data_IF_328484449977
#
_entry.id   IF_328484449977
#
_cell.length_a   1.000
_cell.length_b   1.000
_cell.length_c   1.000
_cell.angle_alpha   90.00
_cell.angle_beta   90.00
_cell.angle_gamma   90.00
#
_symmetry.space_group_name_H-M   'P 1'
#
loop_
_entity.id
_entity.type
_entity.pdbx_description
1 polymer ?
#
# COMPACT_ATOMS: atom_id res chain seq x y z
N UNK A 1 16.50 -17.15 -45.82
CA UNK A 1 16.24 -15.99 -44.95
C UNK A 1 16.66 -16.54 -43.86
N UNK A 2 17.02 -15.89 -42.79
CA UNK A 2 17.42 -15.73 -41.46
C UNK A 2 16.64 -15.39 -40.56
N UNK A 3 15.84 -16.63 -39.70
CA UNK A 3 14.91 -16.44 -38.87
C UNK A 3 15.15 -16.66 -37.44
N UNK A 4 14.42 -15.68 -36.29
CA UNK A 4 14.84 -15.43 -35.25
C UNK A 4 13.99 -16.48 -34.52
N UNK A 5 14.35 -17.03 -33.77
CA UNK A 5 14.26 -17.78 -32.36
C UNK A 5 13.54 -17.22 -30.94
N UNK A 6 12.40 -16.27 -30.62
CA UNK A 6 12.19 -15.59 -29.21
C UNK A 6 12.01 -16.64 -28.20
N UNK A 7 12.07 -15.99 -27.33
CA UNK A 7 11.80 -16.94 -26.02
C UNK A 7 9.98 -17.08 -26.30
N UNK A 8 9.44 -18.41 -26.02
CA UNK A 8 8.04 -18.85 -26.28
C UNK A 8 7.51 -18.54 -24.49
N UNK A 9 6.26 -18.13 -24.68
CA UNK A 9 5.54 -17.93 -23.21
C UNK A 9 5.19 -19.60 -22.82
N UNK A 10 5.56 -20.27 -22.16
CA UNK A 10 5.23 -21.73 -21.65
C UNK A 10 4.46 -21.76 -20.68
N UNK A 11 4.03 -20.72 -20.09
CA UNK A 11 2.92 -20.22 -19.18
C UNK A 11 1.93 -19.13 -19.22
N UNK A 12 0.54 -19.57 -18.44
CA UNK A 12 -0.13 -18.06 -18.67
C UNK A 12 0.33 -17.13 -18.02
N UNK A 13 0.90 -17.28 -16.91
CA UNK A 13 2.37 -15.85 -15.70
C UNK A 13 3.58 -16.12 -15.75
N UNK A 14 4.08 -16.76 -17.42
CA UNK A 14 5.58 -16.59 -17.31
C UNK A 14 5.81 -15.25 -17.87
N UNK A 15 6.89 -14.57 -17.28
CA UNK A 15 7.13 -13.28 -17.07
C UNK A 15 9.13 -13.60 -17.31
N UNK A 16 9.82 -14.84 -17.14
CA UNK A 16 11.04 -14.56 -17.66
C UNK A 16 11.05 -16.59 -17.63
N UNK A 17 12.24 -17.05 -18.30
CA UNK A 17 12.33 -18.02 -18.20
C UNK A 17 14.24 -18.69 -17.82
N UNK A 18 14.54 -19.41 -17.08
CA UNK A 18 16.11 -19.90 -17.60
C UNK A 18 16.26 -20.92 -18.28
N UNK A 19 17.41 -20.33 -19.17
CA UNK A 19 17.83 -21.49 -20.50
C UNK A 19 18.66 -22.24 -19.78
N UNK A 20 18.07 -23.80 -19.23
CA UNK A 20 19.26 -24.92 -18.73
C UNK A 20 20.25 -25.46 -19.90
N UNK A 21 19.91 -25.95 -21.12
CA UNK A 21 21.29 -26.05 -22.17
C UNK A 21 20.28 -26.17 -23.32
N UNK A 22 21.54 -25.96 -24.54
CA UNK A 22 20.86 -26.02 -26.18
C UNK A 22 21.36 -27.89 -25.60
N UNK A 23 20.27 -27.94 -27.13
CA UNK A 23 20.04 -29.48 -27.32
C UNK A 23 20.90 -29.70 -28.51
N UNK A 24 20.66 -28.36 -29.27
CA UNK A 24 21.18 -28.54 -31.09
C UNK A 24 22.66 -27.51 -30.88
N UNK A 25 23.43 -27.87 -31.36
CA UNK A 25 24.92 -27.04 -31.47
C UNK A 25 24.40 -25.94 -32.24
N UNK A 26 25.86 -25.23 -32.09
CA UNK A 26 25.71 -23.55 -33.64
C UNK A 26 26.33 -24.79 -34.80
N UNK A 27 25.65 -24.18 -35.84
CA UNK A 27 25.83 -24.86 -37.26
C UNK A 27 25.48 -26.54 -37.33
N UNK A 28 24.89 -26.96 -36.53
CA UNK A 28 23.99 -27.99 -36.39
C UNK A 28 23.15 -27.96 -37.47
N UNK A 29 21.94 -28.91 -38.12
CA UNK A 29 20.89 -29.02 -38.78
C UNK A 29 19.92 -28.79 -37.86
N UNK A 30 18.38 -28.23 -37.91
CA UNK A 30 16.98 -28.51 -37.18
C UNK A 30 16.13 -28.59 -37.98
N UNK A 31 14.99 -29.06 -37.87
CA UNK A 31 14.25 -29.47 -38.04
C UNK A 31 12.59 -28.86 -37.56
N UNK A 32 12.15 -28.62 -37.87
CA UNK A 32 10.69 -27.79 -37.36
C UNK A 32 9.95 -28.34 -36.57
N UNK A 33 9.74 -28.20 -35.14
CA UNK A 33 9.19 -29.24 -34.08
C UNK A 33 9.97 -30.09 -33.50
N UNK A 34 11.39 -30.20 -33.71
CA UNK A 34 12.86 -30.93 -32.95
C UNK A 34 13.13 -29.68 -32.13
N UNK A 35 12.91 -30.08 -30.67
CA UNK A 35 13.88 -30.24 -29.18
C UNK A 35 15.36 -28.88 -29.55
N UNK A 36 14.72 -27.58 -29.60
CA UNK A 36 16.34 -26.70 -29.67
C UNK A 36 16.79 -26.55 -28.02
N UNK A 37 16.05 -26.45 -27.12
CA UNK A 37 16.82 -25.73 -25.91
C UNK A 37 15.60 -26.32 -24.94
N UNK A 38 16.84 -26.94 -23.43
CA UNK A 38 15.29 -27.16 -22.69
C UNK A 38 15.44 -25.17 -21.59
N UNK A 39 14.34 -25.27 -21.31
CA UNK A 39 14.19 -23.66 -20.43
C UNK A 39 13.23 -24.28 -18.88
N UNK A 40 14.07 -23.90 -18.12
CA UNK A 40 13.98 -24.08 -16.46
C UNK A 40 12.51 -22.60 -16.54
N UNK A 41 11.30 -23.11 -15.86
CA UNK A 41 10.94 -22.39 -15.81
C UNK A 41 10.11 -22.21 -13.84
N UNK A 42 9.45 -21.52 -13.37
CA UNK A 42 9.48 -20.89 -11.62
C UNK A 42 8.54 -23.15 -11.35
N UNK A 43 7.65 -23.68 -12.18
CA UNK A 43 7.09 -24.98 -12.31
C UNK A 43 7.55 -25.85 -12.72
N UNK A 44 8.87 -26.03 -13.90
CA UNK A 44 9.12 -27.36 -14.38
C UNK A 44 10.16 -26.87 -15.53
N UNK A 45 11.00 -28.00 -15.75
CA UNK A 45 12.08 -27.74 -17.13
C UNK A 45 10.92 -27.87 -18.02
N UNK A 46 11.27 -27.26 -19.42
CA UNK A 46 10.30 -27.51 -20.49
C UNK A 46 11.13 -27.37 -21.48
N UNK A 47 10.72 -28.33 -22.40
CA UNK A 47 11.23 -28.42 -23.95
C UNK A 47 10.94 -27.42 -24.98
N UNK A 48 11.65 -26.61 -25.32
CA UNK A 48 11.41 -25.57 -26.54
C UNK A 48 11.90 -26.24 -27.99
N UNK A 49 10.57 -26.40 -28.51
CA UNK A 49 10.81 -26.70 -29.84
C UNK A 49 11.09 -25.99 -31.08
N UNK A 50 12.27 -25.73 -32.13
CA UNK A 50 12.18 -25.17 -32.99
C UNK A 50 10.84 -24.51 -33.95
N UNK A 51 10.41 -23.42 -34.73
CA UNK A 51 9.57 -23.29 -35.12
C UNK A 51 9.88 -23.42 -36.44
N UNK A 52 10.97 -22.98 -36.97
CA UNK A 52 11.73 -23.00 -38.04
C UNK A 52 12.76 -24.25 -38.36
N UNK A 53 12.51 -24.78 -39.69
CA UNK A 53 13.94 -25.64 -40.07
C UNK A 53 14.88 -25.17 -40.66
N UNK A 54 16.15 -25.27 -40.72
CA UNK A 54 17.30 -24.82 -41.14
C UNK A 54 19.02 -25.41 -40.21
N UNK A 55 19.86 -24.24 -40.36
CA UNK A 55 20.77 -24.38 -39.35
C UNK A 55 21.48 -23.26 -38.14
N UNK A 56 21.13 -24.03 -36.92
CA UNK A 56 21.52 -23.02 -36.38
C UNK A 56 22.39 -22.16 -36.10
N UNK A 57 22.75 -20.91 -36.82
CA UNK A 57 23.81 -19.96 -36.77
C UNK A 57 24.57 -19.28 -35.81
N UNK A 58 23.56 -18.78 -34.68
CA UNK A 58 23.86 -18.59 -33.58
C UNK A 58 23.03 -19.08 -32.41
N UNK A 59 23.52 -18.73 -31.35
CA UNK A 59 22.87 -18.67 -30.01
C UNK A 59 23.41 -17.50 -29.49
N UNK A 60 22.16 -16.30 -28.73
CA UNK A 60 21.78 -15.51 -29.07
C UNK A 60 22.23 -15.38 -27.20
N UNK A 61 22.17 -16.12 -26.41
CA UNK A 61 21.90 -16.26 -24.91
C UNK A 61 22.60 -17.81 -24.31
N UNK A 62 23.40 -17.43 -23.07
CA UNK A 62 24.29 -18.36 -22.73
C UNK A 62 23.57 -19.72 -21.74
N UNK A 63 23.76 -20.82 -21.71
CA UNK A 63 23.42 -21.50 -20.74
C UNK A 63 23.50 -20.86 -19.31
N UNK A 64 22.40 -21.60 -18.52
CA UNK A 64 21.91 -20.90 -17.27
C UNK A 64 22.02 -19.36 -16.98
N UNK A 65 21.28 -18.61 -18.04
CA UNK A 65 20.89 -17.13 -18.56
C UNK A 65 19.33 -17.06 -17.94
N UNK A 66 19.40 -16.14 -17.38
CA UNK A 66 17.74 -15.62 -17.41
C UNK A 66 16.91 -14.41 -18.48
N UNK A 67 16.30 -15.31 -19.45
CA UNK A 67 15.56 -14.55 -20.23
C UNK A 67 14.16 -14.11 -20.33
N UNK A 68 13.77 -12.65 -20.72
CA UNK A 68 12.39 -12.32 -20.30
C UNK A 68 11.79 -13.25 -21.71
N UNK A 69 10.69 -13.56 -22.15
CA UNK A 69 9.62 -13.56 -22.78
C UNK A 69 9.39 -12.80 -24.12
N UNK A 70 9.33 -13.78 -24.82
CA UNK A 70 10.07 -12.90 -26.67
C UNK A 70 10.88 -11.88 -26.59
N UNK A 71 12.20 -12.15 -25.81
CA UNK A 71 13.35 -11.85 -26.51
C UNK A 71 14.27 -13.13 -26.92
N UNK A 72 15.18 -12.78 -28.31
CA UNK A 72 16.06 -13.43 -28.94
C UNK A 72 16.71 -14.42 -28.33
N UNK A 73 16.68 -15.70 -28.86
CA UNK A 73 17.44 -16.61 -28.44
C UNK A 73 18.37 -17.41 -29.45
N UNK A 74 17.91 -17.16 -30.79
CA UNK A 74 18.38 -17.70 -31.73
C UNK A 74 18.32 -17.53 -32.96
N UNK A 75 19.31 -17.39 -33.78
CA UNK A 75 19.03 -17.41 -34.92
C UNK A 75 19.33 -18.69 -36.50
N UNK A 76 18.13 -19.31 -37.10
CA UNK A 76 18.09 -20.26 -37.63
C UNK A 76 17.80 -19.80 -39.04
N UNK A 77 19.19 -20.31 -39.67
CA UNK A 77 18.84 -19.70 -41.53
C UNK A 77 19.78 -20.89 -42.29
N UNK A 78 19.89 -20.49 -43.96
CA UNK A 78 20.58 -21.46 -44.43
C UNK A 78 21.72 -20.93 -44.55
N UNK A 79 22.63 -22.47 -44.81
CA UNK A 79 23.64 -22.58 -44.57
C UNK A 79 24.87 -22.45 -45.09
N UNK A 80 24.70 -21.22 -46.13
CA UNK A 80 25.38 -20.82 -47.41
C UNK A 80 25.60 -19.01 -46.69
N UNK A 81 24.52 -18.88 -46.18
CA UNK A 81 24.19 -16.90 -46.25
C UNK A 81 24.68 -16.20 -44.70
N UNK A 82 25.47 -15.24 -45.48
CA UNK A 82 25.91 -13.94 -44.96
C UNK A 82 25.06 -13.36 -44.35
N UNK A 83 24.83 -13.79 -42.79
CA UNK A 83 23.83 -13.30 -42.05
C UNK A 83 24.68 -11.90 -41.43
N UNK A 84 24.11 -10.52 -41.46
CA UNK A 84 24.46 -9.41 -40.95
C UNK A 84 23.72 -9.14 -39.52
N UNK A 85 24.18 -10.12 -38.74
CA UNK A 85 23.37 -9.68 -37.43
C UNK A 85 23.55 -8.56 -36.60
N UNK A 86 24.68 -7.62 -36.67
CA UNK A 86 24.52 -6.11 -36.33
C UNK A 86 22.98 -5.56 -37.02
N UNK A 87 22.86 -5.35 -38.33
CA UNK A 87 21.75 -4.95 -38.67
C UNK A 87 20.21 -5.91 -38.30
N UNK A 88 20.03 -7.06 -38.01
CA UNK A 88 19.14 -7.92 -37.64
C UNK A 88 18.64 -7.67 -35.92
N UNK A 89 20.02 -7.55 -35.31
CA UNK A 89 19.53 -7.00 -33.98
C UNK A 89 18.77 -5.35 -33.91
N UNK A 90 19.68 -4.27 -34.80
CA UNK A 90 19.08 -2.70 -34.60
C UNK A 90 17.75 -2.83 -34.57
N UNK A 91 17.30 -3.83 -35.65
CA UNK A 91 16.03 -3.56 -36.08
C UNK A 91 15.17 -4.31 -35.11
N UNK A 92 15.34 -4.99 -34.09
CA UNK A 92 14.37 -5.29 -32.80
C UNK A 92 14.45 -4.37 -31.93
N UNK A 93 15.35 -3.35 -31.81
CA UNK A 93 15.35 -2.63 -30.67
C UNK A 93 14.38 -1.02 -31.57
N UNK A 94 14.63 -1.35 -32.44
CA UNK A 94 13.49 -0.07 -33.35
C UNK A 94 11.87 -0.45 -32.45
N UNK A 95 11.87 -1.68 -32.54
CA UNK A 95 10.38 -2.33 -32.82
C UNK A 95 9.87 -2.50 -30.89
N UNK A 96 10.78 -2.52 -30.27
CA UNK A 96 10.25 -2.07 -28.76
C UNK A 96 10.04 -0.37 -28.25
N UNK A 97 10.71 0.29 -28.65
CA UNK A 97 10.67 1.40 -28.78
C UNK A 97 9.19 1.68 -29.44
N UNK A 98 7.98 1.17 -29.99
CA UNK A 98 6.92 1.61 -30.56
C UNK A 98 5.53 1.59 -29.80
N UNK A 99 6.31 0.13 -28.84
CA UNK A 99 5.07 0.04 -27.99
C UNK A 99 4.91 0.35 -26.68
N UNK A 100 6.22 1.63 -26.23
CA UNK A 100 6.23 2.05 -24.75
C UNK A 100 5.16 3.30 -24.99
N UNK A 101 4.56 3.58 -25.71
CA UNK A 101 4.13 5.21 -25.99
C UNK A 101 2.39 5.23 -25.69
N UNK A 102 1.76 5.02 -24.70
CA UNK A 102 0.58 5.16 -23.77
C UNK A 102 1.15 6.42 -22.96
N UNK A 103 0.67 7.82 -23.78
CA UNK A 103 0.50 9.10 -23.52
C UNK A 103 -0.13 9.35 -21.50
N UNK A 104 1.27 9.77 -20.94
CA UNK A 104 0.11 10.51 -20.06
C UNK A 104 -0.04 11.76 -20.43
N UNK A 105 -0.87 12.17 -20.34
CA UNK A 105 -1.72 13.34 -19.92
C UNK A 105 -1.63 14.72 -18.94
N UNK A 106 -0.72 15.22 -19.29
CA UNK A 106 -0.86 16.16 -18.36
C UNK A 106 -1.55 17.08 -17.65
N UNK A 107 -2.69 17.92 -17.55
CA UNK A 107 -3.56 19.05 -17.39
C UNK A 107 -2.70 19.99 -17.17
N UNK A 108 -3.05 20.96 -18.73
CA UNK A 108 -2.09 22.35 -18.52
C UNK A 108 -2.60 23.36 -17.95
N UNK A 109 -1.96 24.21 -17.23
CA UNK A 109 -2.04 24.87 -16.50
C UNK A 109 -2.20 26.28 -17.17
N UNK A 110 -3.54 26.40 -17.25
CA UNK A 110 -4.05 27.85 -18.01
C UNK A 110 -3.44 29.05 -17.06
N UNK A 111 -2.55 30.17 -18.27
CA UNK A 111 -2.24 30.79 -17.83
C UNK A 111 -3.12 32.00 -17.98
N UNK A 112 -3.66 32.67 -16.68
CA UNK A 112 -4.65 33.73 -16.57
C UNK A 112 -3.63 35.49 -17.34
N UNK A 113 -3.80 35.58 -18.43
CA UNK A 113 -3.17 36.98 -19.34
C UNK A 113 -3.60 37.96 -18.44
N UNK A 114 -3.09 38.82 -17.60
CA UNK A 114 -3.67 40.22 -17.24
C UNK A 114 -3.80 41.56 -18.21
N UNK A 115 -5.02 41.76 -18.34
CA UNK A 115 -5.07 42.86 -19.47
C UNK A 115 -4.64 43.99 -18.79
N UNK A 116 -4.07 45.26 -19.73
CA UNK A 116 -3.75 46.08 -19.26
C UNK A 116 -4.61 47.34 -18.64
N UNK A 117 -5.06 48.11 -17.64
CA UNK A 117 -5.62 49.44 -17.41
C UNK A 117 -4.84 50.75 -18.03
N UNK A 118 -5.77 51.23 -18.92
CA UNK A 118 -5.22 52.41 -19.25
C UNK A 118 -5.30 53.36 -18.58
N UNK A 119 -4.14 54.26 -18.35
CA UNK A 119 -3.80 55.02 -18.15
C UNK A 119 -5.12 56.46 -18.47
N UNK A 120 -6.03 57.29 -17.29
CA UNK A 120 -6.45 58.43 -17.94
C UNK A 120 -6.25 59.69 -16.60
N UNK A 121 -6.15 60.80 -17.39
CA UNK A 121 -5.46 61.83 -16.64
C UNK A 121 -6.87 62.40 -15.70
N UNK A 122 -5.68 62.81 -14.45
CA UNK A 122 -5.85 63.67 -13.62
C UNK A 122 -5.43 65.02 -12.88
N UNK A 123 -5.67 66.10 -13.91
CA UNK A 123 -5.21 67.07 -13.75
C UNK A 123 -4.79 68.00 -12.83
N UNK A 124 -3.48 68.87 -12.50
CA UNK A 124 -3.00 69.76 -11.40
C UNK A 124 -4.22 70.37 -10.70
N UNK A 125 -3.75 69.51 -9.11
CA UNK A 125 -4.16 70.89 -8.53
C UNK A 125 -2.96 70.99 -6.65
N UNK A 126 -2.62 72.33 -6.78
CA UNK A 126 -1.47 72.18 -5.54
C UNK A 126 -2.01 72.17 -4.40
N UNK A 127 -1.96 71.33 -3.49
CA UNK A 127 -2.73 71.12 -2.13
C UNK A 127 -1.81 69.85 -1.46
N UNK A 128 -1.12 69.98 -0.49
CA UNK A 128 -0.78 68.81 0.33
C UNK A 128 -1.22 67.72 -0.07
N UNK A 129 -0.66 66.39 -0.12
CA UNK A 129 -0.95 64.73 -0.28
C UNK A 129 -1.97 64.41 0.99
N UNK A 130 -2.71 63.79 1.06
CA UNK A 130 -4.08 63.42 2.01
C UNK A 130 -3.25 63.09 3.24
N UNK A 131 -1.61 62.24 3.39
CA UNK A 131 -1.06 62.25 4.70
C UNK A 131 -0.21 63.39 5.56
N UNK A 132 -0.03 64.12 4.94
CA UNK A 132 0.70 65.69 5.53
C UNK A 132 2.23 65.84 5.44
N UNK A 133 2.69 64.62 4.54
CA UNK A 133 3.79 64.89 3.62
C UNK A 133 3.74 66.26 3.40
N UNK A 134 5.17 66.89 3.39
CA UNK A 134 5.34 68.54 2.93
C UNK A 134 6.63 68.27 2.24
N UNK A 135 6.14 68.54 0.96
CA UNK A 135 7.87 68.69 -0.16
C UNK A 135 7.39 70.10 -0.82
N UNK A 136 8.62 70.03 -1.70
CA UNK A 136 8.44 71.26 -2.44
C UNK A 136 8.09 70.69 -4.06
N UNK A 137 7.10 71.18 -4.86
CA UNK A 137 7.27 70.85 -6.16
C UNK A 137 8.35 70.46 -7.15
N UNK A 138 9.41 71.03 -6.72
CA UNK A 138 10.79 70.46 -7.77
C UNK A 138 10.94 68.72 -6.94
N UNK A 139 10.97 68.99 -5.54
CA UNK A 139 11.09 67.69 -4.83
C UNK A 139 9.94 66.65 -5.41
N UNK A 140 9.10 67.21 -5.73
CA UNK A 140 7.98 66.20 -5.96
C UNK A 140 8.02 65.66 -7.56
N UNK A 141 8.01 66.39 -8.64
CA UNK A 141 8.66 65.61 -9.85
C UNK A 141 9.65 65.23 -9.86
N UNK A 142 11.10 64.95 -8.95
CA UNK A 142 11.91 64.42 -9.42
C UNK A 142 11.77 63.16 -8.14
N UNK A 143 11.23 62.90 -7.29
CA UNK A 143 10.43 61.81 -6.77
C UNK A 143 9.66 61.14 -7.60
N UNK A 144 8.55 61.78 -8.21
CA UNK A 144 7.67 61.23 -9.41
C UNK A 144 8.72 60.26 -10.51
N UNK A 145 9.66 61.01 -10.85
CA UNK A 145 10.64 60.80 -12.02
C UNK A 145 11.71 59.91 -11.47
N UNK A 146 12.03 59.38 -10.49
CA UNK A 146 13.49 58.70 -9.63
C UNK A 146 11.92 57.34 -8.89
N UNK A 147 10.60 57.56 -9.21
CA UNK A 147 9.59 56.24 -8.12
C UNK A 147 10.69 56.20 -6.83
N UNK A 148 11.03 57.69 -6.32
CA UNK A 148 11.27 57.63 -4.65
C UNK A 148 9.83 57.81 -4.19
N UNK A 149 9.59 56.83 -2.66
CA UNK A 149 8.47 57.35 -2.00
C UNK A 149 8.80 58.34 -0.87
N UNK A 150 8.30 59.49 -1.38
CA UNK A 150 8.42 60.75 -0.74
C UNK A 150 8.22 60.31 1.40
N UNK A 151 7.05 59.85 1.76
CA UNK A 151 7.37 59.03 3.07
C UNK A 151 8.97 58.64 3.62
N UNK A 152 9.60 57.82 3.11
CA UNK A 152 10.70 57.81 2.97
C UNK A 152 12.11 58.72 3.52
N UNK A 153 11.47 59.85 2.71
CA UNK A 153 12.62 61.06 2.79
C UNK A 153 12.37 61.99 3.80
N UNK A 154 12.88 61.81 4.84
CA UNK A 154 13.37 62.77 5.87
C UNK A 154 13.76 64.71 5.14
N UNK A 155 12.56 65.44 5.10
CA UNK A 155 12.83 67.06 4.68
C UNK A 155 13.73 67.83 5.78
N UNK A 156 14.54 68.37 4.87
CA UNK A 156 15.40 69.31 5.87
C UNK A 156 15.22 70.80 5.65
N UNK A 157 13.80 70.99 4.82
CA UNK A 157 13.41 72.32 4.96
C UNK A 157 12.82 73.35 6.16
N UNK A 158 12.69 74.31 5.96
CA UNK A 158 11.54 74.74 6.90
C UNK A 158 10.50 74.03 7.09
N UNK A 159 9.90 74.08 8.59
CA UNK A 159 8.68 73.33 9.17
C UNK A 159 8.75 71.36 8.32
N UNK A 160 10.13 71.26 8.16
CA UNK A 160 9.88 69.44 7.54
C UNK A 160 9.77 69.56 6.29
N UNK A 161 9.63 70.11 5.32
CA UNK A 161 9.36 70.34 4.00
C UNK A 161 10.66 69.51 3.28
N UNK A 162 10.51 68.39 2.44
CA UNK A 162 11.33 67.46 1.79
C UNK A 162 11.69 68.58 0.76
N UNK A 163 13.28 69.02 0.39
CA UNK A 163 13.44 69.82 -0.86
C UNK A 163 13.74 69.13 -1.49
N UNK A 164 14.80 69.20 -2.40
CA UNK A 164 15.23 68.70 -3.86
C UNK A 164 16.69 68.33 -3.36
N UNK A 165 17.25 68.43 -2.72
CA UNK A 165 18.49 67.93 -1.75
C UNK A 165 18.52 66.53 -1.10
N UNK A 166 17.37 66.84 -0.62
CA UNK A 166 16.68 65.79 0.12
C UNK A 166 16.28 64.41 -0.47
N UNK A 167 15.39 64.81 -1.35
CA UNK A 167 15.66 63.39 -2.35
C UNK A 167 17.26 63.63 -3.49
N UNK A 168 17.74 63.94 -3.58
CA UNK A 168 18.90 63.45 -4.11
C UNK A 168 20.20 62.74 -3.44
N UNK A 169 19.89 63.14 -2.09
CA UNK A 169 20.83 62.51 -1.41
C UNK A 169 20.08 61.03 -0.74
N UNK A 170 19.21 61.07 -0.82
CA UNK A 170 18.17 59.72 -0.31
C UNK A 170 17.87 58.84 -1.53
N UNK A 171 18.52 59.41 -2.45
CA UNK A 171 19.07 58.34 -3.99
C UNK A 171 20.34 58.29 -3.51
N UNK A 172 21.68 59.14 -3.15
CA UNK A 172 22.86 58.66 -2.72
C UNK A 172 23.40 57.93 -2.21
N UNK A 173 22.03 57.74 -0.99
CA UNK A 173 22.39 56.91 0.18
C UNK A 173 22.63 55.57 -0.28
N UNK A 174 23.46 54.65 0.34
CA UNK A 174 23.26 53.00 -0.18
C UNK A 174 21.53 52.55 0.55
N UNK A 175 20.90 52.37 -0.20
CA UNK A 175 19.54 51.86 -0.28
C UNK A 175 19.91 50.38 0.42
N UNK A 176 20.49 50.54 2.02
CA UNK A 176 20.36 49.12 2.54
C UNK A 176 18.64 48.59 2.33
N UNK A 177 18.45 47.78 0.99
CA UNK A 177 17.55 47.22 1.27
C UNK A 177 17.33 46.62 1.88
N UNK A 178 15.79 46.60 2.90
CA UNK A 178 15.20 45.87 4.10
C UNK A 178 15.12 44.21 3.40
N UNK A 179 15.77 43.27 3.67
CA UNK A 179 16.27 42.41 3.44
C UNK A 179 14.75 41.80 3.82
N UNK A 180 13.65 41.64 3.20
CA UNK A 180 12.95 40.92 3.45
C UNK A 180 13.05 39.75 3.91
N UNK A 181 13.28 39.23 5.35
CA UNK A 181 14.68 37.96 5.72
C UNK A 181 13.83 37.07 5.62
N UNK A 182 14.51 36.24 4.49
CA UNK A 182 14.53 34.87 4.19
C UNK A 182 13.48 34.11 5.11
N UNK A 183 12.08 33.34 4.92
CA UNK A 183 12.07 32.88 6.38
C UNK A 183 13.44 31.96 6.49
N UNK A 184 13.50 32.19 8.13
CA UNK A 184 14.35 31.03 8.71
C UNK A 184 13.94 29.60 9.05
N UNK A 185 14.38 29.29 7.94
CA UNK A 185 13.92 27.67 8.97
C UNK A 185 14.85 27.53 9.67
N UNK A 186 14.78 26.92 10.53
CA UNK A 186 15.95 26.40 11.24
C UNK A 186 16.08 25.08 10.93
N UNK A 187 18.13 25.56 10.38
CA UNK A 187 18.49 24.21 9.43
C UNK A 187 18.35 23.15 10.51
N UNK A 188 17.74 21.90 10.24
CA UNK A 188 18.11 20.60 10.95
C UNK A 188 19.15 20.11 10.95
N UNK A 189 20.01 20.73 12.01
CA UNK A 189 21.43 20.07 12.11
C UNK A 189 21.45 18.66 12.36
N UNK A 190 21.76 17.74 11.57
CA UNK A 190 22.10 16.17 11.89
C UNK A 190 22.45 15.73 11.04
N UNK A 191 23.59 15.05 11.33
CA UNK A 191 24.07 13.76 10.03
C UNK A 191 23.71 13.01 9.51
N UNK A 192 22.83 13.18 7.96
CA UNK A 192 22.25 12.10 6.94
C UNK A 192 22.65 10.69 7.15
N UNK A 193 22.33 9.66 7.65
CA UNK A 193 22.52 8.36 8.14
C UNK A 193 22.67 8.15 6.72
N UNK A 194 23.80 7.45 6.05
CA UNK A 194 23.98 6.51 5.22
C UNK A 194 23.24 5.86 4.80
N UNK A 195 22.98 5.27 3.64
CA UNK A 195 22.23 4.36 3.02
C UNK A 195 22.51 2.98 3.31
N UNK A 196 21.64 2.27 3.76
CA UNK A 196 22.42 0.73 4.09
C UNK A 196 21.72 -0.23 3.26
N UNK A 197 22.19 -1.45 3.08
CA UNK A 197 21.66 -2.61 2.81
C UNK A 197 21.96 -3.36 3.70
N UNK A 198 20.52 -4.18 4.13
CA UNK A 198 20.23 -5.16 5.43
C UNK A 198 19.59 -6.04 4.54
N UNK A 199 20.17 -7.58 4.90
CA UNK A 199 19.67 -8.54 4.02
C UNK A 199 18.23 -9.26 4.91
N UNK A 200 17.47 -10.08 4.24
CA UNK A 200 16.40 -10.37 4.85
C UNK A 200 16.84 -11.48 6.01
N UNK A 201 15.86 -11.89 6.95
CA UNK A 201 16.18 -12.68 7.91
C UNK A 201 15.16 -13.60 7.47
N UNK A 202 16.01 -14.77 7.81
CA UNK A 202 14.67 -16.31 7.27
C UNK A 202 13.45 -15.99 7.21
N UNK A 203 12.91 -15.61 8.77
CA UNK A 203 11.67 -16.06 8.62
C UNK A 203 10.86 -14.50 7.81
N UNK A 204 12.00 -13.48 7.79
CA UNK A 204 11.55 -12.27 6.82
C UNK A 204 11.24 -12.74 5.49
N UNK A 205 12.17 -13.68 4.89
CA UNK A 205 11.48 -14.12 3.33
C UNK A 205 10.76 -15.06 3.45
N UNK A 206 10.73 -15.99 4.63
CA UNK A 206 9.33 -16.87 3.96
C UNK A 206 7.67 -15.86 4.51
N UNK A 207 8.06 -15.27 4.72
CA UNK A 207 6.99 -13.79 5.32
C UNK A 207 6.00 -13.75 4.08
N UNK A 208 7.67 -12.95 2.91
CA UNK A 208 7.36 -12.25 1.89
C UNK A 208 7.05 -13.94 0.54
N UNK A 209 7.64 -14.45 0.54
CA UNK A 209 7.27 -15.74 0.00
C UNK A 209 5.30 -16.27 0.11
N UNK A 210 5.21 -16.32 1.05
CA UNK A 210 3.65 -16.47 1.50
C UNK A 210 3.10 -15.35 1.50
N UNK A 211 2.67 -14.14 1.62
CA UNK A 211 2.54 -13.15 1.33
C UNK A 211 2.06 -12.78 -0.24
N UNK A 212 3.06 -12.63 -0.99
CA UNK A 212 3.69 -12.96 -2.94
C UNK A 212 1.97 -14.30 -3.27
N UNK A 213 2.34 -14.95 -2.58
CA UNK A 213 1.48 -16.53 -2.99
C UNK A 213 -0.37 -16.27 -2.80
N UNK A 214 -0.32 -15.15 -1.36
CA UNK A 214 -1.55 -14.88 -1.19
C UNK A 214 -2.40 -14.31 -2.27
N UNK A 215 -1.43 -12.83 -2.64
CA UNK A 215 -1.46 -12.07 -3.71
C UNK A 215 -2.33 -12.43 -4.57
N UNK A 216 -1.15 -13.05 -5.18
CA UNK A 216 -1.51 -13.41 -6.77
C UNK A 216 -2.18 -14.72 -7.01
N UNK A 217 -2.59 -15.92 -6.29
CA UNK A 217 -3.20 -16.59 -6.37
C UNK A 217 -4.54 -16.62 -5.80
N UNK A 218 -4.69 -15.56 -4.64
CA UNK A 218 -6.32 -15.79 -4.18
C UNK A 218 -6.99 -14.27 -5.23
N UNK A 219 -7.84 -13.99 -5.69
CA UNK A 219 -8.86 -13.80 -6.22
C UNK A 219 -9.68 -12.89 -4.92
N UNK A 220 -8.89 -11.81 -4.64
CA UNK A 220 -9.56 -11.97 -2.33
C UNK A 220 -10.37 -10.23 -2.96
N UNK A 221 -11.41 -10.82 -2.14
CA UNK A 221 -12.40 -9.36 -2.12
C UNK A 221 -12.73 -8.79 -0.71
N UNK A 222 -13.23 -7.62 -0.79
CA UNK A 222 -13.24 -7.11 0.77
C UNK A 222 -14.71 -6.45 1.46
N UNK A 223 -15.08 -6.76 2.73
CA UNK A 223 -16.54 -5.99 2.85
C UNK A 223 -16.19 -5.32 4.38
N UNK A 224 -16.51 -4.11 4.48
CA UNK A 224 -15.79 -3.46 5.72
C UNK A 224 -17.24 -3.33 6.55
N UNK A 225 -17.56 -3.38 7.86
CA UNK A 225 -19.11 -2.79 8.74
C UNK A 225 -18.62 -2.24 9.87
N UNK A 226 -18.98 -1.53 10.40
CA UNK A 226 -19.46 -0.62 11.73
C UNK A 226 -20.06 -0.97 12.44
N UNK A 227 -19.47 -1.32 13.83
CA UNK A 227 -20.46 -1.42 15.39
C UNK A 227 -20.68 -0.49 16.07
N UNK A 228 -21.60 -0.73 16.73
CA UNK A 228 -21.18 0.15 17.89
C UNK A 228 -20.53 -0.94 19.36
N UNK A 229 -19.51 -0.22 19.78
CA UNK A 229 -19.21 -1.23 21.05
C UNK A 229 -19.31 -0.93 21.77
N UNK A 230 -20.10 -0.44 22.54
CA UNK A 230 -20.62 0.63 23.70
C UNK A 230 -20.49 -0.29 24.36
N UNK A 231 -21.34 -1.43 24.93
CA UNK A 231 -21.91 -2.57 25.58
C UNK A 231 -21.02 -3.31 25.96
N UNK A 232 -19.91 -3.61 24.65
CA UNK A 232 -19.04 -4.40 24.53
C UNK A 232 -17.92 -4.12 25.50
N UNK A 233 -17.61 -2.40 25.45
CA UNK A 233 -16.34 -1.61 26.44
C UNK A 233 -17.09 -1.82 28.21
N UNK A 234 -18.20 -1.85 28.37
CA UNK A 234 -18.66 -1.99 29.63
C UNK A 234 -19.07 -2.87 30.05
N UNK A 235 -19.21 -4.29 29.45
CA UNK A 235 -19.26 -5.23 30.02
C UNK A 235 -17.79 -5.85 30.15
N UNK A 236 -16.84 -5.10 29.19
CA UNK A 236 -15.38 -5.53 29.71
C UNK A 236 -14.93 -4.83 30.88
N UNK A 237 -15.11 -4.03 30.92
CA UNK A 237 -14.96 -3.21 32.26
C UNK A 237 -15.59 -3.82 33.40
N UNK A 238 -16.60 -4.03 33.62
CA UNK A 238 -17.26 -4.96 34.83
C UNK A 238 -16.82 -6.42 34.58
N UNK A 239 -16.54 -7.03 33.61
CA UNK A 239 -15.45 -8.40 34.04
C UNK A 239 -14.64 -8.40 34.64
N UNK A 240 -13.64 -7.29 34.03
CA UNK A 240 -12.19 -7.05 34.34
C UNK A 240 -12.09 -6.45 36.10
N UNK A 241 -13.08 -6.25 36.42
CA UNK A 241 -13.09 -5.59 37.71
C UNK A 241 -13.34 -6.83 38.46
N UNK A 242 -13.77 -8.28 38.45
CA UNK A 242 -13.85 -9.42 38.66
C UNK A 242 -12.76 -10.13 38.54
N UNK A 243 -11.87 -10.31 38.04
CA UNK A 243 -10.41 -10.79 37.30
C UNK A 243 -9.47 -10.46 37.76
N UNK A 244 -8.97 -11.27 38.39
CA UNK A 244 -7.14 -11.06 38.98
C UNK A 244 -6.65 -10.29 37.66
N UNK A 245 -5.42 -9.69 37.60
CA UNK A 245 -5.00 -8.88 37.17
C UNK A 245 -3.85 -9.66 36.00
N UNK A 246 -3.99 -10.87 35.81
CA UNK A 246 -2.88 -11.81 35.12
C UNK A 246 -4.24 -12.66 33.95
N UNK A 247 -5.66 -12.33 34.64
CA UNK A 247 -6.47 -12.80 33.53
C UNK A 247 -7.62 -11.72 32.67
N UNK A 248 -7.30 -10.57 33.27
CA UNK A 248 -7.74 -9.82 32.99
C UNK A 248 -7.78 -9.65 30.75
N UNK A 249 -9.40 -9.55 30.51
CA UNK A 249 -9.45 -9.71 28.87
C UNK A 249 -9.45 -8.59 28.48
N UNK A 250 -8.88 -8.53 27.11
CA UNK A 250 -9.20 -7.40 25.66
C UNK A 250 -9.93 -7.60 25.36
N UNK A 251 -10.57 -6.15 24.40
CA UNK A 251 -11.81 -6.23 23.27
C UNK A 251 -11.27 -7.42 22.22
N UNK A 252 -10.33 -7.72 22.05
CA UNK A 252 -9.33 -8.88 20.92
C UNK A 252 -10.10 -10.16 21.38
N UNK A 253 -10.34 -10.66 22.63
CA UNK A 253 -10.81 -11.91 23.07
C UNK A 253 -12.23 -11.60 23.11
N UNK A 254 -13.39 -11.16 23.03
CA UNK A 254 -14.40 -10.99 22.86
C UNK A 254 -14.74 -11.14 20.86
N UNK A 255 -14.09 -10.37 20.40
CA UNK A 255 -13.68 -10.47 18.81
C UNK A 255 -13.25 -11.95 18.22
N UNK A 256 -12.07 -12.22 19.36
CA UNK A 256 -12.18 -14.08 18.80
C UNK A 256 -13.02 -15.02 19.21
N UNK A 257 -13.65 -14.26 20.42
CA UNK A 257 -15.02 -15.12 20.31
C UNK A 257 -16.10 -14.74 19.58
N UNK A 258 -16.84 -14.02 19.23
CA UNK A 258 -17.76 -13.66 18.02
C UNK A 258 -17.27 -14.03 17.20
N UNK A 259 -16.30 -14.28 16.44
CA UNK A 259 -15.85 -14.60 15.31
C UNK A 259 -16.13 -15.79 15.08
N UNK A 260 -15.99 -16.77 16.22
CA UNK A 260 -15.53 -18.28 16.28
C UNK A 260 -16.80 -18.80 16.60
N UNK A 261 -17.64 -17.96 16.95
CA UNK A 261 -19.59 -18.76 17.16
C UNK A 261 -20.33 -17.93 15.68
N UNK A 262 -19.73 -17.06 15.10
CA UNK A 262 -20.44 -16.58 13.44
C UNK A 262 -19.86 -17.20 12.63
N UNK A 263 -18.56 -17.87 12.85
CA UNK A 263 -18.06 -18.87 11.40
C UNK A 263 -18.84 -20.29 11.89
N UNK A 264 -19.27 -20.49 13.19
CA UNK A 264 -20.25 -22.21 12.78
C UNK A 264 -21.44 -21.76 11.54
N UNK A 265 -21.84 -20.23 11.52
CA UNK A 265 -23.10 -20.18 10.72
C UNK A 265 -22.29 -19.63 9.10
N UNK A 266 -21.67 -20.09 9.05
CA UNK A 266 -20.44 -19.46 7.60
C UNK A 266 -19.16 -20.70 7.24
N UNK A 267 -20.15 -22.05 6.53
CA UNK A 267 -18.64 -22.98 7.06
C UNK A 267 -17.57 -22.24 6.03
N UNK A 268 -18.09 -21.76 4.89
CA UNK A 268 -17.38 -21.42 3.67
C UNK A 268 -16.49 -20.29 3.85
N UNK A 269 -16.30 -19.62 4.96
CA UNK A 269 -15.46 -18.53 5.21
C UNK A 269 -14.42 -19.18 6.58
N UNK A 270 -15.04 -20.22 7.13
CA UNK A 270 -13.90 -21.40 7.76
C UNK A 270 -13.77 -22.76 6.46
N UNK A 271 -13.11 -22.16 5.61
CA UNK A 271 -12.50 -23.43 5.08
C UNK A 271 -11.46 -22.96 3.89
N UNK A 272 -10.89 -24.42 2.98
CA UNK A 272 -9.84 -23.59 2.08
C UNK A 272 -9.83 -24.15 1.17
N UNK A 273 -9.57 -23.61 0.09
CA UNK A 273 -9.53 -24.36 -1.03
C UNK A 273 -8.55 -25.28 -1.36
N UNK A 274 -8.79 -26.68 -1.62
CA UNK A 274 -7.41 -27.70 -2.33
C UNK A 274 -6.63 -27.27 -3.26
N UNK A 275 -5.72 -27.64 -2.83
CA UNK A 275 -4.46 -27.49 -3.96
C UNK A 275 -4.61 -27.70 -5.23
N UNK A 276 -5.99 -28.33 -5.93
CA UNK A 276 -5.59 -28.66 -6.92
C UNK A 276 -6.91 -28.14 -7.52
N UNK A 277 -7.48 -27.00 -6.97
CA UNK A 277 -8.68 -26.44 -7.16
C UNK A 277 -10.03 -26.77 -7.50
N UNK A 278 -10.10 -28.36 -7.46
CA UNK A 278 -11.38 -29.62 -7.71
C UNK A 278 -12.24 -29.27 -6.10
N UNK A 279 -12.19 -28.62 -5.03
CA UNK A 279 -12.69 -29.05 -4.13
C UNK A 279 -12.52 -28.02 -2.69
N UNK A 280 -13.77 -27.61 -1.92
CA UNK A 280 -13.17 -26.99 -1.01
C UNK A 280 -13.39 -27.85 0.50
N UNK A 281 -12.49 -27.74 1.44
CA UNK A 281 -12.42 -28.38 2.70
C UNK A 281 -13.15 -27.53 4.22
N UNK A 282 -14.21 -27.90 4.56
CA UNK A 282 -14.72 -26.64 5.23
C UNK A 282 -14.55 -27.42 6.62
N UNK A 283 -14.17 -26.94 7.51
CA UNK A 283 -13.50 -27.02 8.71
C UNK A 283 -14.51 -27.48 9.60
N UNK A 284 -14.82 -28.46 10.75
CA UNK A 284 -16.02 -29.01 11.59
C UNK A 284 -15.45 -27.96 12.84
N UNK A 285 -14.46 -27.79 13.12
CA UNK A 285 -14.17 -26.55 14.33
C UNK A 285 -13.36 -25.07 14.19
N UNK A 286 -13.47 -24.50 14.80
CA UNK A 286 -13.03 -23.32 14.57
C UNK A 286 -11.80 -22.53 15.38
N UNK A 287 -10.45 -22.99 14.52
CA UNK A 287 -9.10 -22.61 15.20
C UNK A 287 -8.77 -21.07 14.47
N UNK A 288 -9.13 -20.18 15.26
CA UNK A 288 -8.84 -18.58 14.89
C UNK A 288 -7.13 -18.52 15.28
N UNK A 289 -6.49 -18.25 14.13
CA UNK A 289 -5.06 -17.28 14.55
C UNK A 289 -5.20 -16.35 14.59
N UNK A 290 -4.43 -15.61 15.23
CA UNK A 290 -4.56 -14.04 15.80
C UNK A 290 -2.85 -14.20 15.75
N UNK A 291 -3.22 -12.91 14.84
CA UNK A 291 -1.45 -12.12 14.55
C UNK A 291 -0.67 -11.32 15.75
N UNK A 292 0.26 -11.64 16.04
CA UNK A 292 1.46 -10.79 16.76
C UNK A 292 2.58 -10.37 16.85
N UNK A 293 2.73 -9.18 16.29
CA UNK A 293 4.29 -8.53 16.35
C UNK A 293 5.63 -8.74 17.27
N UNK A 294 5.95 -9.35 16.31
CA UNK A 294 7.38 -10.02 17.22
C UNK A 294 8.17 -9.45 16.77
N UNK A 295 9.99 -9.33 17.49
CA UNK A 295 11.05 -8.22 17.15
C UNK A 295 11.12 -8.38 15.08
N UNK A 296 11.16 -9.81 14.83
CA UNK A 296 11.60 -9.84 13.11
C UNK A 296 10.53 -9.85 12.45
N UNK A 297 9.73 -9.62 12.84
CA UNK A 297 8.08 -9.47 11.68
C UNK A 297 6.79 -9.84 12.62
N UNK A 298 5.88 -10.53 11.92
CA UNK A 298 4.57 -11.41 12.46
C UNK A 298 4.36 -12.54 12.68
N UNK A 299 4.43 -12.94 13.92
CA UNK A 299 3.67 -14.41 14.15
C UNK A 299 2.19 -14.70 14.17
N UNK A 300 1.47 -15.82 13.71
CA UNK A 300 0.18 -15.79 13.96
C UNK A 300 0.24 -16.87 15.38
N UNK A 301 -0.25 -16.94 16.06
CA UNK A 301 -0.61 -17.55 17.26
C UNK A 301 -2.04 -18.54 17.31
N UNK A 302 -1.99 -19.58 17.15
CA UNK A 302 -3.92 -20.06 17.32
C UNK A 302 -4.51 -20.60 18.06
N UNK A 303 -5.18 -20.05 18.51
CA UNK A 303 -6.45 -20.30 19.55
C UNK A 303 -7.49 -21.52 18.92
N UNK A 304 -7.11 -23.04 19.08
CA UNK A 304 -7.65 -24.36 19.07
C UNK A 304 -9.46 -23.91 19.85
N UNK A 305 -10.14 -24.43 18.76
CA UNK A 305 -12.09 -24.82 19.25
C UNK A 305 -12.63 -23.47 20.11
N UNK A 306 -11.80 -22.42 19.52
CA UNK A 306 -12.48 -20.91 19.86
C UNK A 306 -13.74 -21.14 20.57
N UNK A 307 -15.07 -21.63 19.77
CA UNK A 307 -16.01 -21.41 19.51
C UNK A 307 -16.70 -22.27 20.83
N UNK A 308 -15.86 -23.11 21.35
CA UNK A 308 -16.30 -24.07 22.59
C UNK A 308 -15.47 -23.37 23.89
N UNK A 309 -14.65 -22.57 24.33
CA UNK A 309 -13.93 -22.15 24.95
C UNK A 309 -14.61 -20.88 25.56
N UNK A 310 -14.68 -20.06 26.92
CA UNK A 310 -15.05 -18.82 27.34
C UNK A 310 -13.71 -17.72 26.71
N UNK A 311 -14.32 -16.44 27.22
CA UNK A 311 -13.91 -15.73 27.04
C UNK A 311 -12.65 -15.77 27.77
N UNK A 312 -12.62 -15.86 28.98
CA UNK A 312 -11.43 -15.42 29.95
C UNK A 312 -10.72 -16.52 29.61
N UNK A 313 -10.77 -18.43 28.95
CA UNK A 313 -10.13 -19.12 28.65
C UNK A 313 -9.05 -18.73 27.38
N UNK A 314 -10.05 -18.32 26.60
CA UNK A 314 -9.20 -17.22 25.23
C UNK A 314 -8.17 -16.55 25.59
N UNK A 315 -8.50 -15.35 26.35
CA UNK A 315 -7.98 -14.38 27.47
C UNK A 315 -6.62 -15.28 27.41
N UNK A 316 -6.57 -15.85 28.33
CA UNK A 316 -5.29 -16.67 28.88
C UNK A 316 -4.61 -17.54 27.63
N UNK A 317 -4.82 -18.36 27.51
CA UNK A 317 -4.20 -18.79 26.16
C UNK A 317 -3.59 -18.54 25.19
N UNK A 318 -4.42 -17.43 24.57
CA UNK A 318 -3.52 -15.91 23.69
C UNK A 318 -2.67 -15.38 24.51
N UNK A 319 -3.14 -14.56 25.15
CA UNK A 319 -1.68 -14.45 26.17
C UNK A 319 -0.62 -15.03 26.12
N UNK A 320 -0.53 -16.35 26.61
CA UNK A 320 0.31 -17.19 27.03
C UNK A 320 1.27 -17.76 25.86
N UNK A 321 0.49 -17.62 24.62
CA UNK A 321 1.19 -18.13 23.57
C UNK A 321 1.49 -17.02 22.89
N UNK A 322 1.40 -15.34 22.95
CA UNK A 322 1.86 -14.21 22.70
C UNK A 322 2.81 -13.95 23.50
N UNK A 323 3.44 -14.40 24.71
CA UNK A 323 4.16 -14.12 25.74
C UNK A 323 5.50 -14.95 24.79
N UNK A 324 5.01 -16.13 24.59
CA UNK A 324 6.07 -16.99 24.22
C UNK A 324 6.31 -16.38 22.57
N UNK A 325 5.45 -16.40 22.12
CA UNK A 325 5.91 -15.70 20.55
C UNK A 325 6.88 -14.56 20.42
N UNK A 326 6.85 -13.59 21.30
CA UNK A 326 7.71 -12.62 21.58
C UNK A 326 8.68 -13.02 21.74
N UNK A 327 9.06 -13.67 23.09
CA UNK A 327 10.35 -14.68 23.73
C UNK A 327 10.93 -15.20 23.16
N UNK A 328 10.75 -15.87 21.55
CA UNK A 328 10.81 -16.52 20.84
C UNK A 328 11.64 -18.10 20.70
N UNK A 329 10.08 -18.25 22.03
CA UNK A 329 9.94 -19.93 22.35
C UNK A 329 8.40 -20.71 21.88
N UNK A 330 8.32 -20.18 21.30
CA UNK A 330 7.02 -20.80 20.34
C UNK A 330 6.67 -22.63 20.51
N UNK A 331 5.62 -22.97 20.80
CA UNK A 331 5.45 -24.05 20.07
C UNK A 331 5.18 -24.57 19.02
N UNK A 332 5.50 -25.59 18.45
CA UNK A 332 4.79 -25.86 16.81
C UNK A 332 3.05 -26.07 17.29
N UNK A 333 2.16 -26.58 18.08
CA UNK A 333 1.33 -26.60 18.09
C UNK A 333 0.29 -25.21 18.70
N UNK A 334 1.56 -23.85 18.90
CA UNK A 334 1.06 -22.59 18.90
C UNK A 334 0.98 -21.96 18.08
N UNK A 335 1.36 -22.12 16.53
CA UNK A 335 1.32 -21.67 15.18
C UNK A 335 0.92 -22.49 13.99
N UNK A 336 0.43 -23.65 14.76
CA UNK A 336 -0.54 -24.25 13.18
C UNK A 336 -1.43 -24.77 13.42
N UNK A 337 -2.43 -25.20 12.13
CA UNK A 337 -3.68 -25.23 12.49
C UNK A 337 -4.97 -24.24 12.59
N UNK A 338 -4.09 -23.03 12.47
CA UNK A 338 -5.60 -21.93 11.96
C UNK A 338 -6.54 -22.14 11.08
N UNK A 339 -7.52 -22.16 11.05
CA UNK A 339 -8.66 -21.98 9.89
C UNK A 339 -9.32 -20.70 9.51
N UNK A 340 -8.95 -19.65 10.12
CA UNK A 340 -9.74 -18.66 10.07
C UNK A 340 -8.24 -17.25 11.10
N UNK A 341 -8.17 -16.26 10.20
CA UNK A 341 -7.30 -15.22 10.99
C UNK A 341 -8.04 -14.32 11.41
N UNK A 342 -7.75 -13.36 12.45
CA UNK A 342 -7.54 -12.21 12.75
C UNK A 342 -6.37 -11.13 13.18
N UNK A 343 -6.26 -9.84 12.23
CA UNK A 343 -5.41 -9.42 12.78
C UNK A 343 -6.00 -8.07 13.11
N UNK A 344 -5.58 -7.89 14.05
CA UNK A 344 -6.00 -6.49 14.88
C UNK A 344 -4.78 -5.43 15.18
N UNK A 345 -5.32 -4.16 14.57
CA UNK A 345 -4.23 -2.65 14.46
C UNK A 345 -4.93 -2.13 15.34
N UNK A 346 -6.22 -2.23 16.06
CA UNK A 346 -6.87 -1.03 17.11
C UNK A 346 -6.04 -0.57 18.20
N UNK A 347 -4.85 -1.36 19.05
CA UNK A 347 -3.58 -0.46 19.68
C UNK A 347 -2.98 0.74 18.95
N UNK A 348 -2.83 0.86 17.76
CA UNK A 348 -2.43 1.59 16.85
C UNK A 348 -2.53 2.56 16.45
N UNK A 349 -4.39 2.92 17.20
CA UNK A 349 -5.58 3.89 16.41
C UNK A 349 -5.48 3.65 14.84
N UNK A 350 -5.30 2.77 14.45
CA UNK A 350 -5.86 2.77 12.84
C UNK A 350 -7.53 2.52 12.75
N UNK A 351 -7.97 3.25 11.91
CA UNK A 351 -9.51 2.99 12.04
C UNK A 351 -9.76 1.71 11.24
N UNK A 352 -9.27 1.60 10.05
CA UNK A 352 -9.70 0.54 9.58
C UNK A 352 -8.36 0.35 8.65
N UNK A 353 -8.31 -1.39 8.11
CA UNK A 353 -7.40 -1.61 7.01
C UNK A 353 -7.88 -3.07 6.33
N UNK A 354 -7.01 -3.21 5.80
CA UNK A 354 -7.37 -4.69 4.70
C UNK A 354 -5.89 -5.38 5.20
N UNK A 355 -6.13 -6.51 5.82
CA UNK A 355 -5.55 -7.66 5.81
C UNK A 355 -5.26 -8.60 4.88
N UNK A 356 -4.15 -9.16 4.45
CA UNK A 356 -4.00 -10.19 3.19
C UNK A 356 -4.14 -11.48 4.11
N UNK A 357 -4.95 -12.40 3.63
CA UNK A 357 -5.77 -13.92 3.89
C UNK A 357 -4.09 -14.84 4.12
N UNK A 358 -4.32 -15.42 4.90
CA UNK A 358 -3.26 -16.17 6.03
C UNK A 358 -3.23 -17.55 5.30
N UNK A 359 -2.44 -17.84 3.34
CA UNK A 359 -3.15 -19.61 2.92
C UNK A 359 -2.41 -19.96 3.95
N UNK A 360 -3.17 -21.51 3.94
CA UNK A 360 -4.21 -21.89 3.01
C UNK A 360 -5.73 -21.37 3.78
N UNK A 361 -5.93 -20.63 4.53
CA UNK A 361 -6.97 -19.82 5.08
C UNK A 361 -7.89 -19.30 3.76
N UNK A 362 -9.28 -19.91 3.72
CA UNK A 362 -9.93 -18.63 2.69
C UNK A 362 -10.18 -17.09 2.96
N UNK A 363 -10.48 -16.84 4.41
CA UNK A 363 -10.53 -15.34 4.58
C UNK A 363 -9.26 -15.23 6.41
N UNK A 364 -9.89 -14.04 5.99
CA UNK A 364 -9.08 -13.26 7.49
C UNK A 364 -10.23 -12.04 8.04
N UNK A 365 -10.18 -11.65 9.42
CA UNK A 365 -10.88 -10.47 9.76
C UNK A 365 -9.91 -9.47 10.10
N UNK A 366 -9.76 -7.99 9.40
CA UNK A 366 -8.95 -7.22 10.06
C UNK A 366 -10.08 -6.45 11.52
N UNK A 367 -9.36 -5.86 12.08
CA UNK A 367 -9.92 -5.16 13.12
C UNK A 367 -9.36 -3.35 13.21
N UNK A 368 -10.04 -2.14 13.35
CA UNK A 368 -9.67 -1.34 13.67
C UNK A 368 -9.63 -0.77 15.32
N UNK A 369 -9.60 -0.20 15.61
CA UNK A 369 -9.61 0.88 16.64
C UNK A 369 -10.90 0.78 17.23
N UNK A 370 -11.38 0.61 18.27
CA UNK A 370 -12.77 1.38 18.74
C UNK A 370 -12.31 2.89 19.40
N UNK A 371 -12.71 3.93 18.61
CA UNK A 371 -13.12 5.44 19.23
C UNK A 371 -13.96 5.94 19.53
N UNK A 372 -14.11 6.74 20.25
CA UNK A 372 -15.60 7.74 20.47
C UNK A 372 -15.32 8.56 19.19
N UNK A 373 -16.87 8.49 18.62
CA UNK A 373 -17.05 9.61 17.19
C UNK A 373 -18.19 10.14 17.59
N UNK A 374 -18.77 11.38 16.87
CA UNK A 374 -19.97 12.29 16.56
C UNK A 374 -20.71 10.75 15.79
N UNK A 375 -21.66 10.15 16.78
CA UNK A 375 -22.68 9.66 15.71
C UNK A 375 -24.27 10.43 15.82
N UNK A 376 -25.17 10.17 15.32
CA UNK A 376 -26.38 10.69 15.35
C UNK A 376 -27.25 9.53 16.18
N UNK A 377 -28.07 9.84 16.77
CA UNK A 377 -28.87 9.33 17.78
C UNK A 377 -30.36 10.25 18.43
N UNK A 378 -31.62 9.96 17.92
CA UNK A 378 -32.48 10.30 18.21
C UNK A 378 -32.65 11.79 17.94
N UNK A 379 -32.04 11.80 16.56
CA UNK A 379 -31.66 13.42 15.21
C UNK A 379 -31.17 14.26 16.26
N UNK A 380 -29.97 13.84 17.10
CA UNK A 380 -28.80 14.59 18.08
C UNK A 380 -27.45 13.82 17.99
N UNK A 381 -26.71 14.90 17.58
CA UNK A 381 -25.58 14.34 17.67
C UNK A 381 -24.76 14.05 19.00
N UNK A 382 -24.50 12.95 19.85
CA UNK A 382 -23.78 12.48 20.97
C UNK A 382 -22.12 11.77 20.37
N UNK A 383 -21.72 11.81 21.42
CA UNK A 383 -20.80 10.46 21.46
C UNK A 383 -20.78 9.25 21.55
N UNK A 384 -20.43 8.53 20.18
CA UNK A 384 -20.95 7.18 20.61
C UNK A 384 -19.20 6.62 20.46
N UNK A 385 -19.22 4.91 20.55
CA UNK A 385 -18.67 4.40 20.44
C UNK A 385 -18.15 3.51 19.39
N UNK A 386 -17.33 3.37 18.53
CA UNK A 386 -17.22 2.63 16.84
C UNK A 386 -16.33 2.02 16.54
N UNK A 387 -16.40 0.61 15.99
CA UNK A 387 -15.33 -0.05 15.53
C UNK A 387 -15.67 -0.40 14.08
N UNK A 388 -14.68 -0.51 13.22
CA UNK A 388 -14.75 -1.06 11.63
C UNK A 388 -14.05 -2.74 11.70
N UNK A 389 -14.45 -3.37 10.83
CA UNK A 389 -13.75 -4.68 10.76
C UNK A 389 -13.80 -4.91 9.16
N UNK A 390 -12.79 -5.28 8.95
CA UNK A 390 -12.78 -5.72 7.36
C UNK A 390 -12.44 -6.78 7.21
N UNK A 391 -13.33 -7.37 6.26
CA UNK A 391 -13.33 -8.94 6.44
C UNK A 391 -12.94 -9.04 4.17
N UNK A 392 -11.60 -9.87 4.30
CA UNK A 392 -11.00 -10.59 3.17
C UNK A 392 -11.29 -11.56 3.11
N UNK A 393 -11.60 -11.73 1.97
CA UNK A 393 -11.80 -13.43 1.78
C UNK A 393 -11.86 -13.73 -0.16
N UNK A 394 -11.35 -15.59 -0.05
CA UNK A 394 -11.07 -15.69 -1.28
C UNK A 394 -12.53 -16.14 -2.11
N UNK A 395 -12.07 -15.51 -3.61
CA UNK A 395 -13.35 -15.14 -4.39
C UNK A 395 -13.83 -16.38 -4.77
N UNK A 396 -13.20 -17.59 -5.19
CA UNK A 396 -13.15 -19.25 -5.70
C UNK A 396 -13.90 -19.48 -4.17
N UNK A 397 -14.20 -19.81 -3.11
CA UNK A 397 -14.47 -20.34 -1.97
C UNK A 397 -15.89 -19.18 -1.66
N UNK A 398 -16.26 -18.60 -1.72
CA UNK A 398 -17.17 -17.85 -1.16
C UNK A 398 -17.42 -16.10 -1.75
N UNK A 399 -18.39 -15.82 -1.60
CA UNK A 399 -19.11 -14.39 -2.21
C UNK A 399 -19.14 -13.18 -1.36
N UNK A 400 -19.07 -12.08 -1.88
CA UNK A 400 -19.25 -10.57 -1.28
C UNK A 400 -21.19 -10.90 -0.25
N UNK A 401 -21.86 -11.84 -1.12
CA UNK A 401 -23.47 -11.48 0.13
C UNK A 401 -23.29 -12.28 1.14
N UNK A 402 -22.29 -13.31 1.25
CA UNK A 402 -21.72 -14.39 2.83
C UNK A 402 -20.77 -13.79 3.73
N UNK A 403 -20.20 -13.18 2.88
CA UNK A 403 -19.17 -12.02 3.70
C UNK A 403 -19.74 -11.05 4.58
N UNK A 404 -20.60 -10.52 3.73
CA UNK A 404 -22.11 -9.49 4.27
C UNK A 404 -22.93 -9.94 5.41
N UNK A 405 -22.98 -10.86 5.42
CA UNK A 405 -24.06 -11.87 6.23
C UNK A 405 -23.28 -12.19 7.44
N UNK A 406 -22.15 -12.93 7.24
CA UNK A 406 -21.32 -13.48 8.66
C UNK A 406 -21.01 -11.65 9.53
N UNK A 407 -20.70 -10.78 8.39
CA UNK A 407 -20.68 -9.47 9.63
C UNK A 407 -21.79 -8.76 10.05
N UNK A 408 -23.17 -9.19 9.91
CA UNK A 408 -24.27 -9.02 10.45
C UNK A 408 -24.50 -10.02 11.36
N UNK A 409 -23.97 -10.94 11.48
CA UNK A 409 -23.86 -11.79 12.43
C UNK A 409 -23.05 -11.56 13.76
N UNK A 410 -22.08 -11.49 12.99
CA UNK A 410 -21.03 -10.65 14.05
C UNK A 410 -21.16 -9.30 14.86
N UNK A 411 -22.14 -8.66 14.04
CA UNK A 411 -22.83 -7.81 15.02
C UNK A 411 -23.82 -8.05 16.03
N UNK A 412 -24.56 -9.05 16.05
CA UNK A 412 -25.27 -9.74 17.56
C UNK A 412 -24.85 -10.09 18.24
N UNK A 413 -23.37 -10.48 17.96
CA UNK A 413 -22.24 -10.76 19.72
C UNK A 413 -21.37 -9.65 19.17
N UNK A 414 -21.51 -8.76 19.05
CA UNK A 414 -20.60 -7.40 18.71
C UNK A 414 -21.63 -5.99 20.27
N UNK A 415 -22.26 -5.98 19.42
CA UNK A 415 -23.31 -5.07 20.09
C UNK A 415 -24.42 -5.52 21.17
N UNK A 416 -24.25 -6.90 21.30
CA UNK A 416 -25.21 -7.87 22.24
C UNK A 416 -24.09 -8.75 23.27
N UNK A 417 -22.84 -8.31 23.44
CA UNK A 417 -22.54 -8.69 23.92
C UNK A 417 -22.13 -10.17 25.59
N UNK A 418 -23.49 -9.85 26.18
CA UNK A 418 -23.90 -10.81 27.22
C UNK A 418 -24.12 -12.67 26.61
N UNK A 419 -24.11 -12.14 24.78
CA UNK A 419 -24.65 -13.64 24.19
C UNK A 419 -23.36 -14.27 24.23
N UNK A 420 -21.87 -13.94 24.18
CA UNK A 420 -20.70 -14.15 24.53
C UNK A 420 -20.52 -14.89 25.76
N UNK A 421 -21.15 -14.24 27.36
CA UNK A 421 -20.92 -14.99 27.67
C UNK A 421 -21.68 -16.31 27.98
N UNK A 422 -23.21 -16.22 27.73
CA UNK A 422 -23.55 -17.36 27.52
C UNK A 422 -24.10 -18.01 26.34
N UNK A 423 -23.38 -18.66 25.67
CA UNK A 423 -23.46 -19.25 24.24
C UNK A 423 -24.54 -19.40 24.23
N UNK A 424 -25.29 -20.20 23.42
CA UNK A 424 -25.97 -20.98 23.28
C UNK A 424 -25.74 -21.69 22.33
N UNK A 425 -24.91 -23.44 22.60
CA UNK A 425 -24.61 -24.30 21.75
C UNK A 425 -25.65 -25.24 21.11
N UNK A 426 -26.64 -25.52 21.69
CA UNK A 426 -27.75 -25.88 20.85
C UNK A 426 -28.04 -25.36 19.30
N UNK A 427 -27.29 -26.08 18.87
CA UNK A 427 -27.13 -25.97 17.18
C UNK A 427 -28.71 -26.04 16.42
N UNK A 428 -29.39 -24.77 16.65
CA UNK A 428 -30.86 -24.49 16.25
C UNK A 428 -30.29 -23.71 15.05
N UNK A 429 -30.09 -24.30 14.05
CA UNK A 429 -30.05 -23.53 12.31
C UNK A 429 -31.42 -23.52 12.47
N UNK A 430 -31.76 -22.67 12.66
CA UNK A 430 -33.27 -22.76 12.06
C UNK A 430 -33.23 -22.05 10.44
N UNK A 431 -33.87 -22.83 9.70
CA UNK A 431 -33.56 -22.83 8.78
C UNK A 431 -34.35 -22.18 7.57
#
# INVERSE_FOLDING_TARGET
>A
MAEIVNMPKLGFDMAEGTLVRWVIAEQEAVEKGQVLAEIETDKATVEVESPFSGVVRRHLVEQDANVPVSTPIAVIGGGDEEIDFETLLAGLQELETVESGATETEPAAEKIEAAPITAEDISTDAASLPDGVRASPLARRMAESMRINLRQVSGSGPNGRITKADVEAFQAAPQVGAAVGAPFFPAVSGEIPPDRNIPLSKLRTAIGKRMVQSKVEFPQFFVTHEYDVADLMDLRKQVNALLPPGEKTSINDYIIKAAALALREFPNLNARLEPHGGSVTQFGHVNIGVAVAVENGLLTVVCRDAELKPVRQISVEVRAMAGRAREGKVKVDDIEGSTFSISNLGMFDVEEFIAIINPPEAAILAVGSANQVAVVEDNRVVPGWRMKTTISVDHRVSDGAEAARFLQVLTRYIEEPLRLMVPDLSGQVQA
#
